data_IF_352209726429
#
_entry.id   IF_352209726429
#
_cell.length_a   1.000
_cell.length_b   1.000
_cell.length_c   1.000
_cell.angle_alpha   90.00
_cell.angle_beta   90.00
_cell.angle_gamma   90.00
#
_symmetry.space_group_name_H-M   'P 1'
#
loop_
_entity.id
_entity.type
_entity.pdbx_description
1 polymer ?
#
# COMPACT_ATOMS: atom_id res chain seq x y z
N UNK A 1 -41.39 17.04 -15.53
CA UNK A 1 -40.33 16.71 -14.35
C UNK A 1 -39.84 15.35 -14.54
N UNK A 2 -38.79 15.57 -14.69
CA UNK A 2 -37.92 14.40 -14.88
C UNK A 2 -36.85 13.91 -13.88
N UNK A 3 -36.87 13.57 -12.39
CA UNK A 3 -36.36 13.76 -11.46
C UNK A 3 -35.07 12.97 -11.57
N UNK A 4 -34.02 13.95 -11.19
CA UNK A 4 -32.46 13.74 -11.46
C UNK A 4 -31.53 12.24 -10.33
N UNK A 5 -31.91 11.45 -10.94
CA UNK A 5 -31.33 10.44 -10.01
C UNK A 5 -29.92 10.68 -9.59
N UNK A 6 -29.74 11.51 -8.98
CA UNK A 6 -28.31 11.62 -8.40
C UNK A 6 -27.86 10.46 -7.87
N UNK A 7 -27.66 9.40 -8.34
CA UNK A 7 -26.98 8.43 -7.64
C UNK A 7 -26.13 8.93 -7.03
N UNK A 8 -26.26 8.84 -5.74
CA UNK A 8 -25.46 8.28 -4.51
C UNK A 8 -24.14 7.59 -4.28
N UNK A 9 -23.20 7.66 -6.05
CA UNK A 9 -22.19 6.43 -5.80
C UNK A 9 -21.46 6.85 -4.25
N UNK A 10 -22.02 6.05 -3.95
CA UNK A 10 -21.16 5.95 -2.34
C UNK A 10 -19.70 5.73 -2.83
N UNK A 11 -18.42 6.78 -1.93
CA UNK A 11 -17.61 6.87 -2.01
C UNK A 11 -17.08 5.02 -1.11
N UNK A 12 -16.37 4.65 -1.89
CA UNK A 12 -16.10 3.10 -1.36
C UNK A 12 -15.13 3.26 -0.04
N UNK A 13 -15.99 3.62 1.35
CA UNK A 13 -15.04 3.47 2.43
C UNK A 13 -13.76 2.55 2.64
N UNK A 14 -12.63 3.42 1.86
CA UNK A 14 -11.32 2.63 1.77
C UNK A 14 -10.80 2.22 3.09
N UNK A 15 -10.93 3.10 3.70
CA UNK A 15 -10.55 3.27 5.82
C UNK A 15 -11.11 1.85 6.19
N UNK A 16 -12.33 1.40 6.49
CA UNK A 16 -13.17 0.83 6.86
C UNK A 16 -12.98 -0.80 6.03
N UNK A 17 -12.37 -0.84 4.88
CA UNK A 17 -11.98 -2.06 3.68
C UNK A 17 -10.54 -1.74 4.79
N UNK A 18 -9.60 -1.05 4.83
CA UNK A 18 -8.21 -1.30 4.96
C UNK A 18 -9.03 -1.71 6.89
N UNK A 19 -9.22 -1.31 7.70
CA UNK A 19 -9.57 -1.83 8.69
C UNK A 19 -10.20 -3.03 9.15
N UNK A 20 -11.02 -3.50 8.19
CA UNK A 20 -11.43 -4.94 8.32
C UNK A 20 -10.45 -5.66 7.76
N UNK A 21 -9.63 -5.37 6.99
CA UNK A 21 -8.70 -6.53 6.72
C UNK A 21 -7.22 -6.78 7.80
N UNK A 22 -6.98 -5.10 8.59
CA UNK A 22 -6.25 -5.11 9.80
C UNK A 22 -6.61 -6.42 10.25
N UNK A 23 -7.92 -5.90 11.16
CA UNK A 23 -9.09 -6.85 12.02
C UNK A 23 -8.58 -7.88 11.64
N UNK A 24 -8.97 -8.39 10.34
CA UNK A 24 -8.65 -9.72 10.08
C UNK A 24 -7.24 -10.42 10.15
N UNK A 25 -6.27 -9.57 9.99
CA UNK A 25 -5.01 -10.13 9.89
C UNK A 25 -4.16 -10.29 11.30
N UNK A 26 -4.56 -9.72 12.29
CA UNK A 26 -4.71 -9.94 13.87
C UNK A 26 -5.53 -11.42 14.54
N UNK A 27 -6.26 -11.46 13.84
CA UNK A 27 -7.09 -12.46 14.02
C UNK A 27 -6.17 -13.58 13.77
N UNK A 28 -6.05 -13.73 12.50
CA UNK A 28 -5.13 -15.03 11.74
C UNK A 28 -4.20 -15.25 12.36
N UNK A 29 -3.82 -13.98 12.94
CA UNK A 29 -1.84 -14.23 13.75
C UNK A 29 -2.49 -15.01 14.91
N UNK A 30 -3.32 -14.06 15.62
CA UNK A 30 -3.82 -15.15 17.32
C UNK A 30 -4.02 -16.39 17.22
N UNK A 31 -5.36 -16.95 15.94
CA UNK A 31 -5.18 -17.98 16.07
C UNK A 31 -4.63 -18.70 15.94
N UNK A 32 -3.02 -18.69 14.66
CA UNK A 32 -2.53 -19.32 13.92
C UNK A 32 -1.00 -19.00 14.71
N UNK A 33 -0.86 -18.51 15.83
CA UNK A 33 -0.06 -18.03 16.83
C UNK A 33 1.50 -19.17 16.62
N UNK A 34 1.24 -20.59 16.97
CA UNK A 34 2.09 -22.02 16.98
C UNK A 34 2.80 -22.29 15.29
N UNK A 35 1.77 -21.84 14.29
CA UNK A 35 2.01 -22.21 12.68
C UNK A 35 2.38 -21.07 12.61
N UNK A 36 2.21 -20.04 12.10
CA UNK A 36 2.97 -18.66 11.90
C UNK A 36 3.88 -17.98 12.79
N UNK A 37 4.52 -18.23 13.86
CA UNK A 37 5.45 -17.36 14.22
C UNK A 37 6.41 -18.53 14.40
N UNK A 38 6.63 -19.91 14.62
CA UNK A 38 7.34 -20.79 14.54
C UNK A 38 7.56 -21.40 13.26
N UNK A 39 7.14 -21.08 12.56
CA UNK A 39 7.35 -21.87 11.33
C UNK A 39 7.77 -20.97 10.25
N UNK A 40 7.80 -19.71 10.14
CA UNK A 40 8.12 -18.53 9.34
C UNK A 40 9.34 -17.81 9.91
N UNK A 41 9.73 -18.14 11.10
CA UNK A 41 10.75 -17.12 11.37
C UNK A 41 10.76 -15.28 11.41
N UNK A 42 9.19 -15.32 11.36
CA UNK A 42 8.80 -13.68 11.13
C UNK A 42 9.14 -12.71 12.47
N UNK A 43 10.39 -12.08 12.56
CA UNK A 43 10.63 -10.96 13.15
C UNK A 43 11.33 -12.25 14.22
N UNK A 44 12.48 -13.09 13.82
CA UNK A 44 12.74 -14.15 15.24
C UNK A 44 14.04 -13.11 15.32
N UNK A 45 14.70 -13.58 16.56
CA UNK A 45 15.77 -13.28 17.23
C UNK A 45 16.87 -13.08 16.34
N UNK A 46 17.48 -13.99 15.59
CA UNK A 46 18.70 -14.31 14.76
C UNK A 46 18.20 -13.61 13.80
N UNK A 47 17.09 -12.80 12.99
CA UNK A 47 16.59 -12.41 12.40
C UNK A 47 17.30 -10.69 12.35
N UNK A 48 17.00 -10.49 13.68
CA UNK A 48 16.88 -8.98 14.27
C UNK A 48 18.78 -8.73 14.20
N UNK A 49 19.13 -9.87 14.59
CA UNK A 49 20.83 -10.04 14.79
C UNK A 49 21.45 -10.13 14.13
N UNK A 50 20.77 -10.38 12.97
CA UNK A 50 21.61 -10.60 11.35
C UNK A 50 21.65 -9.01 10.32
N UNK A 51 20.25 -8.42 10.98
CA UNK A 51 20.30 -7.13 10.21
C UNK A 51 20.48 -6.02 10.77
N UNK A 52 21.14 -6.11 12.50
CA UNK A 52 21.95 -5.36 12.95
C UNK A 52 23.19 -5.05 12.58
N UNK A 53 24.15 -6.09 11.90
CA UNK A 53 25.23 -6.10 11.72
C UNK A 53 25.22 -6.11 9.98
N UNK A 54 24.30 -6.09 9.35
CA UNK A 54 24.09 -6.21 7.61
C UNK A 54 24.40 -4.87 7.38
N UNK A 55 25.18 -4.62 6.52
CA UNK A 55 25.91 -3.65 5.54
C UNK A 55 24.81 -3.69 4.37
N UNK A 56 23.90 -2.58 4.47
CA UNK A 56 23.01 -2.75 3.38
C UNK A 56 23.30 -1.90 2.24
N UNK A 57 23.49 -2.51 0.85
CA UNK A 57 23.46 -1.60 -0.22
C UNK A 57 22.57 -1.35 -0.49
N UNK A 58 22.36 0.20 -0.25
CA UNK A 58 20.99 1.39 -0.25
C UNK A 58 20.58 1.19 -1.70
N UNK A 59 22.02 1.68 -3.14
CA UNK A 59 21.84 1.38 -4.55
C UNK A 59 21.11 0.13 -5.10
N UNK A 60 21.32 -1.14 -4.59
CA UNK A 60 20.94 -2.14 -4.72
C UNK A 60 19.26 -2.05 -4.26
N UNK A 61 19.57 -1.77 -3.23
CA UNK A 61 18.13 -1.78 -2.78
C UNK A 61 17.08 -0.83 -3.45
N UNK A 62 17.52 0.55 -3.65
CA UNK A 62 16.86 1.45 -4.09
C UNK A 62 16.03 0.18 -5.60
N UNK A 63 17.20 0.00 -6.19
CA UNK A 63 16.30 -0.86 -7.59
C UNK A 63 15.52 -2.28 -7.32
N UNK A 64 15.81 -2.77 -6.23
CA UNK A 64 15.16 -3.83 -5.72
C UNK A 64 13.22 -3.23 -5.42
N UNK A 65 13.37 -2.15 -4.35
CA UNK A 65 12.84 -1.56 -4.10
C UNK A 65 11.31 -0.82 -5.00
N UNK A 66 12.19 -0.65 -6.15
CA UNK A 66 11.53 0.64 -7.23
C UNK A 66 10.65 -0.67 -7.93
N UNK A 67 11.29 -1.02 -8.55
CA UNK A 67 11.34 -2.68 -9.24
C UNK A 67 9.41 -3.26 -8.73
N UNK A 68 9.84 -3.32 -7.80
CA UNK A 68 8.85 -4.20 -6.97
C UNK A 68 7.52 -3.30 -6.65
N UNK A 69 7.87 -2.30 -6.34
CA UNK A 69 6.80 -0.87 -5.92
C UNK A 69 5.93 -0.71 -7.54
N UNK A 70 6.85 -0.14 -8.64
CA UNK A 70 6.41 0.11 -9.99
C UNK A 70 5.50 -0.75 -10.58
N UNK A 71 5.74 -2.09 -10.45
CA UNK A 71 4.95 -3.27 -10.83
C UNK A 71 3.75 -3.68 -10.49
N UNK A 72 3.81 -3.47 -9.27
CA UNK A 72 2.07 -3.30 -8.59
C UNK A 72 1.68 -2.25 -8.88
N UNK A 73 1.81 -0.73 -9.14
CA UNK A 73 1.35 0.13 -9.29
C UNK A 73 0.86 0.31 -10.61
N UNK A 74 1.38 -0.28 -11.19
CA UNK A 74 1.49 -0.34 -13.10
C UNK A 74 0.75 -1.36 -12.83
N UNK A 75 0.72 -2.47 -12.39
CA UNK A 75 -0.28 -3.52 -12.65
C UNK A 75 -1.39 -3.17 -12.08
N UNK A 76 -1.77 -2.38 -11.21
CA UNK A 76 -3.61 -1.59 -10.43
C UNK A 76 -3.97 -0.94 -11.48
N UNK A 77 -2.91 -0.06 -12.10
CA UNK A 77 -3.49 0.88 -13.14
C UNK A 77 -3.71 0.45 -14.65
N UNK A 78 -3.35 -0.39 -15.17
CA UNK A 78 -3.43 -1.62 -16.41
C UNK A 78 -5.23 -2.51 -15.66
N UNK A 79 -4.72 -3.04 -13.88
CA UNK A 79 -6.32 -3.91 -13.89
C UNK A 79 -7.57 -2.82 -14.26
N UNK A 80 -7.08 -1.76 -13.50
CA UNK A 80 -8.44 -0.43 -13.17
C UNK A 80 -8.94 -0.71 -14.67
N UNK A 81 -8.97 -0.37 -15.93
CA UNK A 81 -9.16 -0.50 -17.03
C UNK A 81 -10.10 -1.68 -17.04
N UNK A 82 -9.83 -2.81 -16.92
CA UNK A 82 -10.32 -4.10 -16.68
C UNK A 82 -12.30 -3.63 -16.20
N UNK A 83 -13.33 -4.59 -16.34
CA UNK A 83 -14.59 -4.61 -15.56
C UNK A 83 -14.24 -4.65 -13.97
N UNK A 84 -12.92 -5.84 -13.70
CA UNK A 84 -12.86 -6.23 -12.22
C UNK A 84 -11.87 -5.29 -11.52
N UNK A 85 -11.78 -3.91 -12.07
CA UNK A 85 -11.06 -2.79 -11.76
C UNK A 85 -11.20 -2.53 -10.20
N UNK A 86 -12.23 -2.21 -10.08
CA UNK A 86 -12.93 -1.64 -8.95
C UNK A 86 -13.02 -3.37 -7.49
N UNK A 87 -13.46 -4.29 -8.11
CA UNK A 87 -12.71 -5.10 -7.20
C UNK A 87 -11.69 -5.54 -7.01
N UNK A 88 -10.28 -4.96 -7.77
CA UNK A 88 -9.07 -5.25 -7.38
C UNK A 88 -8.75 -4.33 -6.52
N UNK A 89 -9.11 -3.06 -6.04
CA UNK A 89 -9.08 -1.78 -5.77
C UNK A 89 -9.13 -2.35 -4.16
N UNK A 90 -10.56 -2.77 -4.27
CA UNK A 90 -10.87 -2.92 -3.05
C UNK A 90 -9.96 -4.46 -2.50
N UNK A 91 -9.87 -5.31 -2.96
CA UNK A 91 -9.15 -6.01 -2.62
C UNK A 91 -7.43 -5.91 -2.19
N UNK A 92 -6.90 -5.24 -3.27
CA UNK A 92 -5.71 -4.53 -2.35
C UNK A 92 -5.63 -4.00 -1.77
N UNK A 93 -6.42 -3.04 -1.12
CA UNK A 93 -6.57 -2.10 -0.30
C UNK A 93 -7.06 -3.37 1.21
N UNK A 94 -7.91 -4.27 1.03
CA UNK A 94 -7.97 -5.39 2.13
C UNK A 94 -6.69 -6.14 1.97
N UNK A 95 -5.94 -6.64 1.34
CA UNK A 95 -4.53 -7.21 1.58
C UNK A 95 -3.80 -6.68 1.89
N UNK A 96 -3.67 -5.62 1.97
CA UNK A 96 -2.53 -4.05 2.46
C UNK A 96 -2.88 -4.41 4.20
N UNK A 97 -4.02 -4.34 4.06
CA UNK A 97 -4.77 -3.93 5.68
C UNK A 97 -4.68 -5.37 6.63
N UNK A 98 -4.50 -6.88 6.02
CA UNK A 98 -4.28 -8.07 6.44
C UNK A 98 -2.69 -8.18 6.62
N UNK A 99 -2.27 -8.48 5.80
CA UNK A 99 -0.74 -7.87 5.69
C UNK A 99 0.22 -7.07 6.71
N UNK A 100 -0.69 -5.84 7.13
CA UNK A 100 0.04 -5.00 8.41
C UNK A 100 -0.67 -5.46 9.40
N UNK A 101 -1.69 -6.10 9.80
CA UNK A 101 -1.96 -6.81 10.96
C UNK A 101 -1.45 -7.55 11.47
N UNK A 102 -1.18 -8.46 10.37
CA UNK A 102 0.06 -9.55 10.77
C UNK A 102 1.04 -8.85 11.38
N UNK A 103 1.41 -8.11 10.72
CA UNK A 103 3.37 -7.86 11.03
C UNK A 103 3.15 -7.02 12.32
N UNK A 104 2.18 -6.54 12.63
CA UNK A 104 1.71 -5.82 13.66
C UNK A 104 1.61 -6.78 15.20
N UNK A 105 0.58 -7.53 14.74
CA UNK A 105 0.72 -8.46 15.92
C UNK A 105 2.18 -9.72 16.12
N UNK A 106 2.55 -9.53 15.06
CA UNK A 106 3.96 -10.78 15.26
C UNK A 106 4.59 -9.80 15.99
N UNK A 107 4.94 -8.20 15.55
CA UNK A 107 5.63 -7.63 16.47
C UNK A 107 5.14 -7.56 17.80
N UNK A 108 4.30 -6.90 18.40
CA UNK A 108 3.50 -6.77 19.68
C UNK A 108 3.60 -8.43 20.30
N UNK A 109 3.26 -9.63 19.68
CA UNK A 109 3.62 -10.80 20.32
C UNK A 109 4.72 -11.53 20.60
N UNK A 110 5.88 -10.85 19.90
CA UNK A 110 7.31 -11.26 20.47
C UNK A 110 7.91 -10.42 21.48
N UNK A 111 7.99 -8.86 21.32
CA UNK A 111 8.79 -8.23 21.63
C UNK A 111 7.52 -6.76 22.39
N UNK A 112 6.69 -6.83 22.48
CA UNK A 112 5.80 -6.30 23.19
C UNK A 112 5.69 -4.80 22.98
N UNK A 113 5.66 -4.07 23.50
CA UNK A 113 5.56 -2.50 23.36
C UNK A 113 6.90 -2.48 22.40
N UNK A 114 8.26 -2.58 22.63
CA UNK A 114 9.58 -2.63 22.08
C UNK A 114 8.97 -3.33 20.24
N UNK A 115 8.37 -4.07 20.01
CA UNK A 115 8.00 -4.61 18.94
C UNK A 115 7.06 -2.92 17.74
N UNK A 116 6.36 -2.42 18.88
CA UNK A 116 5.44 -1.57 18.13
C UNK A 116 6.47 -0.26 17.53
N UNK A 117 7.26 0.00 18.81
CA UNK A 117 8.80 0.91 18.32
C UNK A 117 9.40 0.73 17.28
N UNK A 118 9.64 -1.14 16.85
CA UNK A 118 10.16 -1.68 15.84
C UNK A 118 9.70 -1.11 14.46
N UNK A 119 8.10 -1.79 14.63
CA UNK A 119 7.22 -1.37 13.49
C UNK A 119 6.99 0.21 12.94
N UNK A 120 6.91 0.96 13.92
CA UNK A 120 6.42 2.51 13.86
C UNK A 120 8.42 2.99 13.10
N UNK A 121 9.54 2.59 13.56
CA UNK A 121 10.42 2.75 12.62
C UNK A 121 10.87 2.30 11.49
N UNK A 122 10.21 0.98 10.93
CA UNK A 122 10.54 0.42 9.74
C UNK A 122 9.35 1.02 8.81
N UNK A 123 8.25 1.85 9.15
CA UNK A 123 6.93 2.30 8.93
C UNK A 123 7.69 4.08 8.09
N UNK A 124 7.88 4.10 9.47
CA UNK A 124 8.34 5.88 9.37
C UNK A 124 9.67 6.29 8.96
N UNK A 125 9.76 6.63 7.78
CA UNK A 125 9.25 7.79 7.11
C UNK A 125 8.61 7.68 5.66
N UNK A 126 8.52 6.45 5.40
CA UNK A 126 8.39 6.34 3.90
C UNK A 126 6.76 6.15 3.59
N UNK A 127 6.30 5.85 4.60
CA UNK A 127 4.62 5.76 4.57
C UNK A 127 4.35 7.26 4.44
N UNK A 128 4.37 7.95 4.99
CA UNK A 128 4.26 9.36 5.01
C UNK A 128 3.63 9.83 3.58
N UNK A 129 4.90 9.11 2.76
CA UNK A 129 4.87 9.51 1.36
C UNK A 129 3.93 8.54 0.26
N UNK A 130 4.24 7.22 0.85
CA UNK A 130 3.48 6.34 0.22
C UNK A 130 1.94 6.20 0.46
N UNK A 131 1.16 6.21 1.84
CA UNK A 131 -0.30 6.28 1.82
C UNK A 131 -0.88 7.64 1.25
N UNK A 132 -0.13 8.53 1.21
CA UNK A 132 -1.40 10.20 0.22
C UNK A 132 -0.89 9.18 -1.22
N UNK A 133 -0.01 9.31 -1.55
CA UNK A 133 -0.19 8.38 -2.80
C UNK A 133 -0.80 7.37 -3.18
N UNK A 134 -0.85 6.67 -2.45
CA UNK A 134 -1.94 5.17 -2.58
C UNK A 134 -3.04 5.51 -2.48
N UNK A 135 -3.64 6.57 -1.74
CA UNK A 135 -4.87 7.13 -1.96
C UNK A 135 -5.58 7.46 -3.06
N UNK A 136 -4.43 8.77 -3.52
CA UNK A 136 -4.54 9.25 -4.88
C UNK A 136 -4.77 8.44 -5.97
N UNK A 137 -3.51 7.02 -6.05
CA UNK A 137 -3.69 5.78 -7.02
C UNK A 137 -5.02 5.43 -7.25
N UNK A 138 -5.58 5.03 -5.88
CA UNK A 138 -6.41 3.94 -5.88
C UNK A 138 -8.05 5.09 -6.23
N UNK A 139 -8.34 6.49 -5.80
CA UNK A 139 -9.04 7.31 -6.38
C UNK A 139 -8.77 7.54 -7.56
N UNK A 140 -8.11 7.42 -8.34
CA UNK A 140 -7.84 7.60 -9.92
C UNK A 140 -8.11 6.80 -10.37
N UNK A 141 -7.94 5.35 -9.97
CA UNK A 141 -8.42 4.10 -10.52
C UNK A 141 -9.93 4.23 -10.42
N UNK A 142 -10.40 4.29 -9.68
CA UNK A 142 -12.06 4.83 -9.46
C UNK A 142 -12.55 5.33 -10.87
N UNK A 143 -11.98 6.72 -10.63
CA UNK A 143 -12.18 7.95 -11.67
C UNK A 143 -12.63 7.11 -13.20
N UNK A 144 -10.99 6.62 -13.13
CA UNK A 144 -10.77 6.05 -14.52
C UNK A 144 -11.98 4.31 -14.53
N UNK A 145 -12.08 3.43 -13.64
CA UNK A 145 -13.09 2.86 -14.19
C UNK A 145 -14.58 3.04 -14.36
N UNK A 146 -15.06 4.49 -13.59
CA UNK A 146 -16.31 5.14 -13.56
C UNK A 146 -16.43 5.67 -14.94
N UNK A 147 -15.49 6.44 -16.24
CA UNK A 147 -15.55 6.80 -17.16
C UNK A 147 -15.82 5.72 -18.32
N UNK A 148 -14.59 4.99 -18.11
CA UNK A 148 -14.57 3.99 -19.12
C UNK A 148 -16.13 2.86 -18.98
N UNK A 149 -16.85 2.50 -17.96
CA UNK A 149 -17.72 1.38 -17.65
C UNK A 149 -19.16 2.48 -17.63
N UNK A 150 -18.80 3.31 -16.95
CA UNK A 150 -20.47 4.12 -16.30
C UNK A 150 -20.84 5.27 -17.04
N UNK A 151 -19.54 5.95 -17.51
CA UNK A 151 -20.35 7.12 -18.21
C UNK A 151 -20.19 7.20 -19.42
N UNK A 152 -20.19 5.53 -20.28
CA UNK A 152 -20.40 5.96 -21.63
C UNK A 152 -21.39 5.62 -22.64
N UNK A 153 -22.74 5.86 -21.36
CA UNK A 153 -23.81 6.41 -22.09
C UNK A 153 -24.86 8.04 -21.56
N UNK A 154 -23.79 8.61 -21.28
CA UNK A 154 -23.62 10.00 -21.43
C UNK A 154 -23.21 10.59 -22.37
N UNK A 155 -24.06 11.05 -23.26
CA UNK A 155 -24.14 11.18 -24.72
C UNK A 155 -23.68 12.89 -24.61
N UNK A 156 -23.24 13.49 -23.72
CA UNK A 156 -22.43 14.81 -23.59
C UNK A 156 -20.69 14.56 -24.41
N UNK A 157 -20.24 14.82 -25.34
CA UNK A 157 -18.80 15.37 -26.21
C UNK A 157 -18.07 16.04 -25.26
N UNK A 158 -17.96 14.94 -23.62
CA UNK A 158 -16.85 15.26 -23.41
C UNK A 158 -15.63 15.05 -24.12
N UNK A 159 -14.77 16.37 -24.18
CA UNK A 159 -13.78 16.11 -25.25
C UNK A 159 -12.45 15.39 -24.61
N UNK A 160 -12.63 14.06 -25.13
CA UNK A 160 -11.74 12.92 -25.13
C UNK A 160 -10.11 13.12 -25.24
N UNK A 161 -10.03 14.27 -25.77
CA UNK A 161 -8.54 14.85 -26.70
C UNK A 161 -8.18 15.81 -25.35
N UNK A 162 -8.93 16.31 -24.47
CA UNK A 162 -8.46 17.09 -23.16
C UNK A 162 -7.89 16.00 -22.30
N UNK A 163 -8.94 14.68 -22.60
CA UNK A 163 -9.09 14.16 -20.70
C UNK A 163 -7.16 13.43 -20.81
N UNK A 164 -7.63 12.24 -22.18
CA UNK A 164 -5.89 11.98 -22.01
C UNK A 164 -4.68 12.44 -21.44
N UNK A 165 -4.50 13.55 -21.85
CA UNK A 165 -3.30 13.96 -21.05
C UNK A 165 -3.52 14.30 -19.40
N UNK A 166 -4.62 14.75 -19.32
CA UNK A 166 -5.14 14.80 -17.67
C UNK A 166 -4.68 13.83 -16.62
N UNK A 167 -5.51 12.41 -17.47
CA UNK A 167 -4.93 11.25 -17.11
C UNK A 167 -3.47 11.07 -16.67
N UNK A 168 -2.95 10.86 -17.40
CA UNK A 168 -1.16 10.30 -18.03
C UNK A 168 -0.60 11.41 -17.01
N UNK A 169 -1.08 12.90 -16.99
CA UNK A 169 0.17 13.67 -16.21
C UNK A 169 -0.39 13.57 -14.64
N UNK A 170 -1.45 12.34 -14.63
CA UNK A 170 -2.04 12.43 -12.83
C UNK A 170 -1.19 11.41 -12.26
N UNK A 171 -0.79 10.30 -13.48
CA UNK A 171 -0.64 8.67 -13.19
C UNK A 171 1.30 9.29 -13.04
N UNK A 172 1.62 10.60 -13.97
CA UNK A 172 3.07 10.96 -13.94
C UNK A 172 3.08 11.15 -12.74
N UNK A 173 2.58 11.94 -11.99
CA UNK A 173 2.19 12.55 -10.99
C UNK A 173 2.69 11.60 -9.16
N UNK A 174 1.96 10.39 -9.28
CA UNK A 174 1.90 8.95 -8.54
C UNK A 174 3.24 8.58 -8.78
N UNK A 175 3.71 8.49 -9.93
CA UNK A 175 4.88 7.84 -9.95
C UNK A 175 6.50 8.73 -9.78
N UNK A 176 5.95 10.20 -10.01
CA UNK A 176 7.08 10.54 -9.24
C UNK A 176 7.06 10.74 -8.15
N UNK A 177 6.15 10.87 -6.99
CA UNK A 177 5.55 10.62 -5.24
C UNK A 177 6.45 8.95 -5.46
N UNK A 178 6.00 7.95 -6.13
CA UNK A 178 6.50 6.61 -5.68
C UNK A 178 8.26 6.63 -5.44
N UNK A 179 8.75 7.51 -7.18
CA UNK A 179 9.88 7.50 -6.95
C UNK A 179 10.97 7.58 -5.18
N UNK A 180 10.19 8.90 -5.21
CA UNK A 180 10.67 10.07 -3.61
C UNK A 180 10.51 8.81 -2.32
N UNK A 181 9.30 8.59 -2.37
CA UNK A 181 8.98 7.55 -1.57
C UNK A 181 9.99 6.08 -1.61
N UNK A 182 11.00 5.62 -2.70
CA UNK A 182 11.53 4.35 -2.98
C UNK A 182 13.17 5.24 -2.70
N UNK A 183 13.48 6.06 -2.61
CA UNK A 183 14.85 7.03 -1.73
C UNK A 183 14.85 6.81 -0.46
N UNK A 184 13.50 7.55 -0.05
CA UNK A 184 13.01 7.86 1.45
C UNK A 184 13.13 6.00 1.68
N UNK A 185 12.65 5.01 1.48
CA UNK A 185 12.90 3.78 2.03
C UNK A 185 14.32 3.42 1.67
N UNK A 186 14.87 3.55 1.03
CA UNK A 186 16.25 2.99 0.34
C UNK A 186 17.44 3.55 1.24
N UNK A 187 17.23 4.80 1.37
CA UNK A 187 18.20 5.50 1.98
C UNK A 187 18.28 5.78 3.53
N UNK A 188 17.04 6.25 3.81
CA UNK A 188 16.83 6.63 5.34
C UNK A 188 16.35 5.50 5.97
N UNK A 189 15.65 4.24 5.91
CA UNK A 189 14.96 3.39 6.32
C UNK A 189 15.94 2.45 7.09
N UNK A 190 16.67 1.77 6.55
CA UNK A 190 17.77 1.02 6.86
C UNK A 190 18.77 1.40 8.07
N UNK A 191 18.85 2.86 7.51
CA UNK A 191 19.53 3.86 9.06
C UNK A 191 18.85 3.89 10.21
N UNK A 192 17.52 3.97 10.46
CA UNK A 192 16.41 4.23 11.44
C UNK A 192 16.22 3.02 11.90
N UNK A 193 16.07 1.94 11.03
CA UNK A 193 15.76 0.39 11.39
C UNK A 193 17.29 -0.28 12.26
N UNK A 194 18.21 0.06 11.72
CA UNK A 194 19.34 -0.35 12.61
C UNK A 194 19.85 0.80 14.18
N UNK A 195 19.54 1.66 13.96
CA UNK A 195 19.89 2.68 15.15
C UNK A 195 18.86 1.87 15.73
N UNK A 196 17.56 1.71 15.73
CA UNK A 196 16.74 0.81 16.70
C UNK A 196 16.93 -0.32 17.25
N UNK A 197 17.48 -0.90 16.29
CA UNK A 197 17.94 -2.27 16.98
C UNK A 197 19.51 -2.15 17.47
N UNK A 198 19.85 -1.22 17.65
CA UNK A 198 21.31 -1.09 18.66
C UNK A 198 20.36 -0.51 20.11
N UNK A 199 19.38 -0.62 20.54
CA UNK A 199 19.15 0.09 21.57
C UNK A 199 17.94 -1.45 22.27
N UNK A 200 17.94 -2.77 21.36
CA UNK A 200 17.06 -3.87 21.80
C UNK A 200 18.42 -4.81 21.72
#
# INVERSE_FOLDING_TARGET
MLGRYRTKTGKIPLATIFAAGLFLGMLILNFGKSILLDNTGLLDEYTLYHMKYMTVDSSALFYYVLRNRLVRVLGLAVLSTTYLGMAVCVGYVFWYGMCAGIFLSAAVIRYGIKGILLVLAGIFPQYLIYVPMMIFLLLWCQKLYRMIYLEKNSASGLDKSRFLPKVILELGGVLLALIAGCVVESFLNPYLVIGLLKIF
#
